data_IF_998766793064
#
_entry.id   IF_998766793064
#
_cell.length_a   1.000
_cell.length_b   1.000
_cell.length_c   1.000
_cell.angle_alpha   90.00
_cell.angle_beta   90.00
_cell.angle_gamma   90.00
#
_symmetry.space_group_name_H-M   'P 1'
#
loop_
_entity.id
_entity.type
_entity.pdbx_description
1 polymer ?
#
# COMPACT_ATOMS: atom_id res chain seq x y z
N UNK A 1 -13.99 2.72 7.67
CA UNK A 1 -13.54 3.93 7.85
C UNK A 1 -12.75 4.35 9.91
N UNK A 2 -11.38 4.13 9.40
CA UNK A 2 -10.46 4.69 10.96
C UNK A 2 -10.53 6.11 11.45
N UNK A 3 -11.67 6.88 10.63
CA UNK A 3 -12.22 8.33 11.53
C UNK A 3 -12.67 8.13 12.64
N UNK A 4 -13.53 7.65 12.67
CA UNK A 4 -13.95 7.77 14.35
C UNK A 4 -13.33 7.08 15.52
N UNK A 5 -12.22 5.90 14.83
CA UNK A 5 -11.85 5.72 16.01
C UNK A 5 -10.57 6.57 16.48
N UNK A 6 -10.40 6.52 18.22
CA UNK A 6 -8.84 7.20 18.51
C UNK A 6 -7.51 6.81 17.55
N UNK A 7 -6.90 7.22 16.96
CA UNK A 7 -5.89 6.95 16.82
C UNK A 7 -4.80 6.37 17.68
N UNK A 8 -4.16 4.87 17.69
CA UNK A 8 -4.14 4.31 18.89
C UNK A 8 -2.15 5.07 18.93
N UNK A 9 -2.20 4.95 20.57
CA UNK A 9 -0.40 6.11 21.16
C UNK A 9 0.42 4.84 20.07
N UNK A 10 0.80 4.89 18.81
CA UNK A 10 2.11 4.10 18.46
C UNK A 10 3.21 3.96 19.72
N UNK A 11 3.10 3.21 20.01
CA UNK A 11 4.51 2.42 20.93
C UNK A 11 5.86 2.38 20.39
N UNK A 12 6.96 2.75 21.11
CA UNK A 12 8.13 2.78 20.67
C UNK A 12 8.27 1.94 20.04
N UNK A 13 8.28 0.44 20.55
CA UNK A 13 8.95 -0.88 20.88
C UNK A 13 8.44 -1.54 19.20
N UNK A 14 8.19 -1.57 18.20
CA UNK A 14 7.63 -2.76 16.78
C UNK A 14 8.58 -2.02 15.87
N UNK A 15 8.05 -0.65 15.80
CA UNK A 15 7.99 0.08 14.32
C UNK A 15 8.96 1.62 14.32
N UNK A 16 9.57 2.02 15.54
CA UNK A 16 9.40 3.37 15.82
C UNK A 16 10.72 4.22 14.99
N UNK A 17 11.58 3.69 14.19
CA UNK A 17 12.87 3.73 13.52
C UNK A 17 12.35 4.03 11.59
N UNK A 18 11.64 3.27 11.71
CA UNK A 18 11.08 3.08 10.32
C UNK A 18 10.40 4.04 9.77
N UNK A 19 9.11 4.72 10.67
CA UNK A 19 8.35 6.22 10.56
C UNK A 19 9.00 7.41 10.50
N UNK A 20 10.30 7.39 10.62
CA UNK A 20 11.23 8.39 10.45
C UNK A 20 11.43 8.80 8.55
N UNK A 21 11.41 7.28 8.19
CA UNK A 21 11.97 7.59 6.76
C UNK A 21 10.70 7.13 5.49
N UNK A 22 9.92 7.23 6.37
CA UNK A 22 8.06 6.52 5.56
C UNK A 22 7.64 7.84 5.65
N UNK A 23 6.99 8.26 4.56
CA UNK A 23 6.05 9.59 5.13
C UNK A 23 4.66 8.59 5.08
N UNK A 24 3.44 9.17 5.49
CA UNK A 24 2.34 8.85 6.32
C UNK A 24 1.27 10.54 6.21
N UNK A 25 0.69 9.87 5.02
CA UNK A 25 -0.63 10.93 4.45
C UNK A 25 -2.21 10.68 5.03
N UNK A 26 -2.83 11.48 6.37
CA UNK A 26 -4.12 11.27 6.46
C UNK A 26 -4.57 11.63 5.13
N UNK A 27 -6.13 10.95 4.50
CA UNK A 27 -7.17 11.83 3.83
C UNK A 27 -8.40 11.38 4.34
N UNK A 28 -9.55 12.05 4.76
CA UNK A 28 -10.57 12.08 5.25
C UNK A 28 -11.90 11.80 3.92
N UNK A 29 -11.51 11.42 2.74
CA UNK A 29 -12.31 11.69 1.87
C UNK A 29 -11.48 10.38 0.57
N UNK A 30 -12.31 8.96 0.40
CA UNK A 30 -11.38 8.80 -0.53
C UNK A 30 -11.58 8.72 -1.89
N UNK A 31 -12.67 9.68 -2.42
CA UNK A 31 -12.78 9.95 -4.19
C UNK A 31 -11.70 11.24 -3.99
N UNK A 32 -11.58 12.23 -3.51
CA UNK A 32 -10.34 12.80 -3.59
C UNK A 32 -8.74 12.40 -3.32
N UNK A 33 -8.61 11.55 -2.50
CA UNK A 33 -7.53 10.54 -2.59
C UNK A 33 -7.12 9.77 -4.14
N UNK A 34 -8.44 8.93 -4.24
CA UNK A 34 -7.71 7.87 -5.34
C UNK A 34 -7.53 9.24 -6.60
N UNK A 35 -8.56 10.44 -6.75
CA UNK A 35 -8.48 11.27 -7.72
C UNK A 35 -6.72 11.52 -7.82
N UNK A 36 -6.34 12.36 -7.18
CA UNK A 36 -4.87 12.64 -6.77
C UNK A 36 -4.13 11.37 -6.99
N UNK A 37 -4.61 10.02 -6.73
CA UNK A 37 -3.55 8.89 -7.17
C UNK A 37 -3.72 8.39 -8.80
N UNK A 38 -4.77 8.57 -9.36
CA UNK A 38 -5.38 8.38 -10.99
C UNK A 38 -4.58 9.64 -11.77
N UNK A 39 -4.72 10.37 -11.18
CA UNK A 39 -3.65 11.99 -12.09
C UNK A 39 -1.99 11.33 -11.55
N UNK A 40 -1.48 10.93 -10.74
CA UNK A 40 -0.30 10.33 -10.96
C UNK A 40 -0.34 8.94 -11.77
N UNK A 41 -0.72 8.33 -12.16
CA UNK A 41 -1.22 7.35 -13.07
C UNK A 41 -1.21 5.92 -12.18
N UNK A 42 -1.21 5.79 -10.93
CA UNK A 42 -1.54 4.92 -10.22
C UNK A 42 -2.90 3.72 -10.26
N UNK A 43 -2.09 2.63 -10.63
CA UNK A 43 -3.37 1.76 -10.60
C UNK A 43 -3.84 1.71 -9.00
N UNK A 44 -5.01 1.36 -8.50
CA UNK A 44 -5.77 1.56 -6.88
C UNK A 44 -6.27 0.00 -7.06
N UNK A 45 -5.59 -0.89 -6.09
CA UNK A 45 -5.92 -2.55 -6.34
C UNK A 45 -6.53 -3.02 -4.41
N UNK A 46 -7.86 -3.38 -4.59
CA UNK A 46 -8.27 -2.76 -3.06
C UNK A 46 -7.85 -4.51 -2.82
N UNK A 47 -7.80 -5.07 -1.41
CA UNK A 47 -7.92 -6.81 -1.05
C UNK A 47 -9.39 -6.84 -1.00
N UNK A 48 -9.44 -7.69 -1.87
CA UNK A 48 -11.28 -8.34 -2.05
C UNK A 48 -11.19 -9.74 -2.92
N UNK A 49 -12.38 -10.12 -2.94
CA UNK A 49 -12.69 -11.63 -3.66
C UNK A 49 -14.27 -11.66 -4.15
N UNK A 50 -13.86 -10.46 -4.76
CA UNK A 50 -15.06 -10.99 -5.89
C UNK A 50 -15.10 -11.55 -7.08
N UNK A 51 -15.65 -11.16 -8.04
CA UNK A 51 -15.60 -11.89 -8.89
C UNK A 51 -14.49 -11.27 -10.09
N UNK A 52 -14.30 -10.25 -9.85
CA UNK A 52 -13.16 -9.45 -10.39
C UNK A 52 -11.42 -10.12 -10.00
N UNK A 53 -11.58 -10.15 -8.52
CA UNK A 53 -9.94 -10.29 -7.80
C UNK A 53 -9.60 -11.71 -8.60
N UNK A 54 -8.30 -11.01 -8.60
CA UNK A 54 -7.03 -11.34 -9.34
C UNK A 54 -6.09 -12.14 -7.84
N UNK A 55 -5.28 -13.30 -8.17
CA UNK A 55 -4.08 -13.45 -7.27
C UNK A 55 -3.21 -12.22 -7.41
N UNK A 56 -2.19 -11.89 -6.51
CA UNK A 56 -1.26 -10.73 -6.49
C UNK A 56 -0.32 -10.75 -7.54
N UNK A 57 0.20 -12.15 -7.64
CA UNK A 57 1.27 -12.53 -8.88
C UNK A 57 0.70 -12.34 -10.35
N UNK A 58 -0.72 -11.75 -10.12
CA UNK A 58 -1.24 -11.71 -11.99
C UNK A 58 -1.02 -10.03 -12.20
N UNK A 59 -0.75 -9.20 -11.52
CA UNK A 59 -0.62 -7.64 -11.82
C UNK A 59 0.74 -7.27 -11.17
N UNK A 60 0.98 -6.50 -12.36
CA UNK A 60 2.56 -6.11 -12.98
C UNK A 60 2.50 -4.63 -11.60
N UNK A 61 3.56 -5.00 -10.89
CA UNK A 61 3.36 -3.87 -9.69
C UNK A 61 4.33 -3.21 -9.78
N UNK A 62 4.99 -3.29 -10.80
CA UNK A 62 6.56 -2.54 -11.47
C UNK A 62 6.03 -0.74 -11.79
N UNK A 63 4.84 -0.60 -12.42
CA UNK A 63 4.41 0.46 -12.47
C UNK A 63 3.75 1.56 -10.79
N UNK A 64 3.22 2.49 -11.08
CA UNK A 64 2.73 3.35 -10.03
C UNK A 64 1.22 2.28 -9.48
N UNK A 65 1.46 1.57 -7.87
CA UNK A 65 0.25 1.04 -7.45
C UNK A 65 0.07 1.21 -6.25
N UNK A 66 -1.01 1.71 -5.56
CA UNK A 66 -1.67 1.80 -4.47
C UNK A 66 -2.22 0.66 -4.01
N UNK A 67 -1.76 -0.21 -3.16
CA UNK A 67 -2.87 -0.90 -2.63
C UNK A 67 -3.86 -0.59 -1.44
N UNK A 68 -5.24 -0.98 -1.52
CA UNK A 68 -5.84 -0.75 -0.31
C UNK A 68 -6.24 -1.96 0.48
N UNK A 69 -5.82 -2.01 1.49
CA UNK A 69 -5.65 -2.78 2.72
C UNK A 69 -6.89 -2.85 3.65
N UNK A 70 -7.91 -3.98 3.93
CA UNK A 70 -8.95 -3.67 4.26
C UNK A 70 -8.81 -4.09 6.09
N UNK A 71 -9.67 -3.92 6.40
CA UNK A 71 -9.94 -4.46 7.75
C UNK A 71 -10.20 -5.28 8.55
N UNK A 72 -9.62 -6.46 9.46
CA UNK A 72 -9.23 -7.78 9.70
C UNK A 72 -10.87 -8.16 9.92
N UNK A 73 -11.89 -7.15 10.35
CA UNK A 73 -13.12 -7.56 10.55
C UNK A 73 -14.42 -7.31 9.87
N UNK A 74 -13.86 -6.30 8.87
CA UNK A 74 -15.03 -6.12 7.98
C UNK A 74 -14.36 -5.81 6.26
N UNK A 75 -13.31 -6.41 6.19
CA UNK A 75 -12.49 -5.82 4.79
C UNK A 75 -12.33 -4.47 4.23
N UNK A 76 -12.71 -3.82 3.11
CA UNK A 76 -12.45 -2.74 2.54
C UNK A 76 -13.73 -2.24 2.58
N UNK A 77 -13.85 -0.98 2.76
CA UNK A 77 -14.82 -0.27 3.00
C UNK A 77 -15.82 -0.09 1.64
N UNK A 78 -17.12 -0.06 1.22
CA UNK A 78 -17.31 0.10 -0.16
C UNK A 78 -16.98 1.17 -0.91
N UNK A 79 -16.80 2.60 -0.03
CA UNK A 79 -16.38 3.69 -0.60
C UNK A 79 -15.01 3.50 -1.30
N UNK A 80 -14.10 2.80 -0.60
CA UNK A 80 -12.93 2.56 -0.63
C UNK A 80 -12.75 1.44 -2.85
N UNK A 81 -13.87 0.29 -2.46
CA UNK A 81 -13.90 -0.89 -3.44
C UNK A 81 -14.25 0.17 -4.73
N UNK A 82 -15.64 1.46 -4.46
CA UNK A 82 -16.15 1.67 -5.38
C UNK A 82 -14.77 2.57 -6.06
N UNK A 83 -13.91 3.49 -5.81
CA UNK A 83 -12.89 3.96 -6.27
C UNK A 83 -11.89 2.77 -6.92
N UNK A 84 -11.80 2.16 -6.08
CA UNK A 84 -10.60 1.00 -6.98
C UNK A 84 -10.33 0.59 -8.36
N UNK A 85 -9.12 0.17 -9.03
CA UNK A 85 -9.31 -0.07 -10.51
C UNK A 85 -9.90 -1.33 -10.38
N UNK A 86 -9.68 -2.18 -9.61
CA UNK A 86 -9.61 -3.73 -9.60
C UNK A 86 -8.98 -4.24 -8.03
N UNK A 87 -9.45 -5.81 -7.89
CA UNK A 87 -9.64 -6.18 -6.51
C UNK A 87 -8.25 -7.36 -6.85
N UNK A 88 -7.24 -7.35 -5.81
CA UNK A 88 -6.53 -8.38 -5.40
C UNK A 88 -6.53 -9.45 -4.10
N UNK A 89 -6.36 -10.81 -4.50
CA UNK A 89 -6.17 -11.37 -3.22
C UNK A 89 -4.22 -12.61 -3.05
N UNK A 90 -4.17 -12.74 -1.78
CA UNK A 90 -3.34 -13.49 -1.74
C UNK A 90 -3.83 -14.77 -1.73
N UNK A 91 -3.72 -15.99 -2.67
CA UNK A 91 -3.73 -17.86 -2.75
C UNK A 91 -3.83 -17.99 -1.47
N UNK A 92 -5.09 -18.59 -0.93
CA UNK A 92 -4.33 -19.38 0.26
C UNK A 92 -5.10 -20.35 0.24
N UNK A 93 -4.18 -21.73 1.22
CA UNK A 93 -4.60 -22.88 0.81
C UNK A 93 -4.51 -23.55 2.17
N UNK A 94 -5.96 -24.14 2.48
CA UNK A 94 -6.43 -24.57 3.57
C UNK A 94 -7.75 -23.64 3.95
N UNK A 95 -7.82 -24.28 5.40
CA UNK A 95 -9.28 -23.55 6.12
C UNK A 95 -9.26 -21.67 6.28
N UNK A 96 -8.41 -21.17 6.41
CA UNK A 96 -8.29 -19.69 6.82
C UNK A 96 -8.70 -19.34 5.29
N UNK A 97 -9.29 -18.10 5.63
CA UNK A 97 -10.04 -17.28 4.34
C UNK A 97 -9.57 -15.99 4.01
N UNK A 98 -8.41 -15.40 5.18
CA UNK A 98 -7.27 -14.39 4.86
C UNK A 98 -6.30 -14.68 5.83
N UNK A 99 -5.06 -13.64 5.73
CA UNK A 99 -3.81 -13.78 6.53
C UNK A 99 -4.15 -12.48 7.23
N UNK A 100 -3.42 -12.25 8.75
CA UNK A 100 -3.28 -10.63 9.09
C UNK A 100 -2.96 -9.62 8.87
N UNK A 101 -3.74 -8.85 8.51
CA UNK A 101 -3.40 -7.41 7.68
C UNK A 101 -2.18 -6.81 7.29
N UNK A 102 -1.24 -6.93 8.50
CA UNK A 102 0.17 -6.95 8.10
C UNK A 102 1.10 -7.68 7.72
N UNK A 103 0.51 -9.19 7.47
CA UNK A 103 1.33 -10.56 7.07
C UNK A 103 0.85 -10.17 5.21
N UNK A 104 -0.31 -9.81 5.37
CA UNK A 104 -1.06 -8.93 3.82
C UNK A 104 -0.28 -8.17 3.23
N UNK A 105 0.04 -7.09 4.18
CA UNK A 105 0.92 -6.18 3.20
C UNK A 105 1.94 -6.46 3.21
N UNK A 106 2.67 -7.36 3.76
CA UNK A 106 4.20 -7.71 3.65
C UNK A 106 4.20 -8.89 2.26
N UNK A 107 3.40 -9.58 2.38
CA UNK A 107 3.66 -10.62 1.36
C UNK A 107 2.81 -9.34 -0.30
N UNK A 108 2.37 -8.71 -0.11
CA UNK A 108 1.92 -8.07 -1.52
C UNK A 108 3.22 -7.09 -1.82
N UNK A 109 3.68 -6.28 -0.74
CA UNK A 109 4.69 -5.07 -0.44
C UNK A 109 6.19 -6.42 -1.41
N UNK A 110 6.56 -7.60 -0.77
CA UNK A 110 7.68 -7.86 -0.89
C UNK A 110 7.35 -9.20 -2.34
N UNK A 111 6.30 -9.25 -3.10
CA UNK A 111 5.88 -9.32 -4.43
C UNK A 111 5.92 -8.43 -5.15
N UNK A 112 5.58 -6.93 -4.80
CA UNK A 112 6.23 -5.69 -5.66
C UNK A 112 7.75 -5.73 -5.51
N UNK A 113 8.14 -6.33 -4.74
CA UNK A 113 9.91 -5.78 -4.54
C UNK A 113 10.41 -6.97 -5.71
N UNK A 114 10.15 -7.80 -5.75
CA UNK A 114 10.49 -8.91 -6.13
C UNK A 114 10.21 -8.94 -7.77
N UNK A 115 8.84 -8.09 -8.16
CA UNK A 115 8.72 -7.95 -9.61
C UNK A 115 9.56 -6.38 -10.14
N UNK A 116 10.25 -5.37 -9.10
CA UNK A 116 10.28 -4.43 -9.34
C UNK A 116 12.31 -4.21 -9.48
N UNK A 117 12.82 -5.71 -8.39
CA UNK A 117 14.15 -6.06 -8.77
C UNK A 117 14.56 -7.29 -9.80
N UNK A 118 13.48 -8.06 -9.97
CA UNK A 118 13.59 -8.42 -11.41
C UNK A 118 13.87 -7.50 -12.84
N UNK A 119 13.32 -6.63 -12.64
CA UNK A 119 13.45 -5.46 -13.76
C UNK A 119 14.44 -4.27 -13.59
N UNK A 120 15.66 -4.49 -12.01
CA UNK A 120 16.80 -3.83 -11.60
C UNK A 120 16.49 -2.38 -11.92
N UNK A 121 14.94 -2.49 -11.23
CA UNK A 121 14.41 -0.53 -10.60
C UNK A 121 15.45 -0.65 -9.43
N UNK A 122 16.07 -1.35 -8.58
CA UNK A 122 16.91 -0.87 -7.36
C UNK A 122 18.10 -0.49 -8.14
N UNK A 123 18.48 -0.55 -9.17
CA UNK A 123 20.06 -0.63 -9.17
C UNK A 123 20.26 0.74 -9.40
N UNK A 124 19.45 1.98 -9.76
CA UNK A 124 19.35 3.30 -9.71
C UNK A 124 18.55 4.00 -8.91
N UNK A 125 18.83 4.93 -8.36
CA UNK A 125 17.68 5.88 -7.61
C UNK A 125 16.75 6.24 -8.24
N UNK A 126 14.92 6.21 -7.79
CA UNK A 126 13.98 6.29 -8.57
C UNK A 126 13.49 7.88 -8.63
N UNK A 127 14.05 8.94 -8.18
CA UNK A 127 13.66 9.84 -7.21
C UNK A 127 14.91 11.19 -8.05
N UNK A 128 14.61 11.88 -8.63
CA UNK A 128 15.30 12.85 -9.07
C UNK A 128 16.60 13.68 -8.10
N UNK A 129 17.75 13.69 -8.92
CA UNK A 129 19.15 13.88 -7.74
C UNK A 129 19.07 15.36 -6.85
N UNK A 130 17.79 16.46 -6.85
CA UNK A 130 17.64 17.46 -6.36
C UNK A 130 16.49 16.66 -5.05
N UNK A 131 15.19 16.10 -5.91
CA UNK A 131 14.36 15.64 -4.94
C UNK A 131 15.04 14.81 -3.94
N UNK A 132 15.74 13.61 -4.28
CA UNK A 132 16.98 12.84 -3.14
C UNK A 132 17.25 13.76 -2.41
N UNK A 133 17.91 14.73 -2.57
CA UNK A 133 18.99 15.42 -2.02
C UNK A 133 18.49 16.21 -1.15
N UNK A 134 17.30 16.73 -1.36
CA UNK A 134 15.74 17.47 -0.22
C UNK A 134 15.08 16.32 0.79
N UNK A 135 15.04 15.31 0.06
CA UNK A 135 14.57 14.23 1.23
C UNK A 135 15.69 13.23 2.13
N UNK A 136 16.77 13.78 1.84
CA UNK A 136 17.73 13.27 2.68
C UNK A 136 18.11 13.83 4.04
N UNK A 137 17.86 15.54 3.49
CA UNK A 137 18.55 16.86 4.15
C UNK A 137 17.36 16.46 5.57
N UNK A 138 15.74 16.45 4.85
CA UNK A 138 14.59 16.63 5.28
C UNK A 138 14.76 15.04 6.54
N UNK A 139 15.41 13.98 6.11
CA UNK A 139 15.41 12.58 6.85
C UNK A 139 16.43 13.34 8.21
N UNK A 140 18.10 14.09 7.79
CA UNK A 140 18.69 14.23 8.59
C UNK A 140 18.55 14.77 9.59
N UNK A 141 17.29 15.84 10.09
CA UNK A 141 16.69 17.02 10.96
C UNK A 141 15.89 15.94 11.64
N UNK A 142 15.67 14.83 11.31
CA UNK A 142 13.83 14.14 12.45
C UNK A 142 14.52 13.11 13.33
#
# INVERSE_FOLDING_TARGET
>A
YYTETVFPALGLKSSASARKWVESVRHTNAGAMADGLKAEGYQILATGFSERAKPVTHYDLTGPTAVVLGNEHRGVDQELLDVATDEVFIPMQGMVQSLNVSVAAAVTLFEAWRQREAKGMFDQPSYDPEELAALIAAWEEK
#
